data_IF_000498592553
#
_entry.id   IF_000498592553
#
_cell.length_a   1.000
_cell.length_b   1.000
_cell.length_c   1.000
_cell.angle_alpha   90.00
_cell.angle_beta   90.00
_cell.angle_gamma   90.00
#
_symmetry.space_group_name_H-M   'P 1'
#
loop_
_entity.id
_entity.type
_entity.pdbx_description
1 polymer ?
#
# COMPACT_ATOMS: atom_id res chain seq x y z
N UNK A 1 -56.10 -35.67 21.24
CA UNK A 1 -54.94 -35.65 21.52
C UNK A 1 -54.00 -35.74 20.70
N UNK A 2 -53.58 -34.87 20.46
CA UNK A 2 -52.18 -35.01 19.32
C UNK A 2 -51.30 -34.22 19.46
N UNK A 3 -49.91 -35.58 19.38
CA UNK A 3 -48.59 -35.06 19.96
C UNK A 3 -48.01 -34.08 18.75
N UNK A 4 -47.62 -33.15 19.25
CA UNK A 4 -46.26 -32.51 18.65
C UNK A 4 -45.58 -33.22 17.79
N UNK A 5 -45.17 -32.65 16.63
CA UNK A 5 -43.82 -33.11 15.97
C UNK A 5 -42.58 -32.48 16.25
N UNK A 6 -41.64 -32.99 16.42
CA UNK A 6 -40.15 -31.85 16.89
C UNK A 6 -39.44 -31.63 15.91
N UNK A 7 -39.20 -30.48 15.06
CA UNK A 7 -38.48 -30.40 13.95
C UNK A 7 -37.24 -30.45 14.62
N UNK A 8 -35.91 -30.64 13.74
CA UNK A 8 -34.75 -30.85 14.29
C UNK A 8 -33.84 -29.13 14.08
N UNK A 9 -33.47 -28.54 14.91
CA UNK A 9 -32.84 -27.64 15.33
C UNK A 9 -31.62 -27.55 14.74
N UNK A 10 -31.84 -26.51 13.39
CA UNK A 10 -30.57 -26.91 12.88
C UNK A 10 -29.49 -25.92 13.07
N UNK A 11 -28.24 -26.57 13.83
CA UNK A 11 -27.07 -25.36 14.50
C UNK A 11 -26.55 -24.48 13.69
N UNK A 12 -26.44 -23.18 13.45
CA UNK A 12 -25.79 -22.46 12.84
C UNK A 12 -24.39 -23.18 12.34
N UNK A 13 -24.33 -23.00 11.15
CA UNK A 13 -22.97 -22.46 10.94
C UNK A 13 -22.04 -22.24 11.31
N UNK A 14 -20.96 -22.66 12.17
CA UNK A 14 -19.70 -21.53 12.59
C UNK A 14 -19.58 -21.30 11.28
N UNK A 15 -19.67 -19.78 11.01
CA UNK A 15 -18.95 -19.15 10.16
C UNK A 15 -17.17 -19.27 10.18
N UNK A 16 -16.42 -19.97 10.14
CA UNK A 16 -15.04 -19.75 10.51
C UNK A 16 -14.74 -18.44 9.38
N UNK A 17 -13.97 -17.04 10.34
CA UNK A 17 -13.48 -16.12 9.25
C UNK A 17 -12.45 -16.51 8.36
N UNK A 18 -12.31 -16.27 7.09
CA UNK A 18 -11.02 -16.45 5.91
C UNK A 18 -10.02 -15.69 6.36
N UNK A 19 -9.22 -16.13 6.52
CA UNK A 19 -7.58 -15.34 6.22
C UNK A 19 -7.54 -14.58 5.15
N UNK A 20 -7.14 -13.21 5.49
CA UNK A 20 -6.33 -11.94 3.66
C UNK A 20 -6.16 -12.84 3.05
N UNK A 21 -5.14 -13.95 3.36
CA UNK A 21 -4.65 -14.77 2.04
C UNK A 21 -5.79 -15.58 1.39
N UNK A 22 -6.61 -16.22 2.12
CA UNK A 22 -7.53 -17.00 1.41
C UNK A 22 -8.46 -15.45 0.83
N UNK A 23 -8.73 -14.63 0.93
CA UNK A 23 -9.42 -13.64 0.09
C UNK A 23 -8.32 -13.06 -0.96
N UNK A 24 -7.21 -12.64 -0.75
CA UNK A 24 -6.44 -13.10 -2.06
C UNK A 24 -7.01 -13.98 -3.08
N UNK A 25 -6.77 -14.70 -2.72
CA UNK A 25 -6.87 -16.45 -3.51
C UNK A 25 -8.37 -16.46 -4.52
N UNK A 26 -9.45 -15.65 -4.47
CA UNK A 26 -10.91 -15.95 -4.94
C UNK A 26 -10.64 -15.56 -6.26
N UNK A 27 -11.00 -16.41 -7.23
CA UNK A 27 -10.24 -16.10 -8.67
C UNK A 27 -11.38 -14.89 -9.20
N UNK A 28 -10.61 -13.91 -9.68
CA UNK A 28 -11.87 -13.18 -10.28
C UNK A 28 -12.80 -14.01 -11.57
N UNK A 29 -13.69 -13.20 -11.49
CA UNK A 29 -14.64 -13.90 -12.34
C UNK A 29 -14.85 -13.71 -13.85
N UNK A 30 -14.09 -14.96 -14.77
CA UNK A 30 -14.01 -14.75 -16.04
C UNK A 30 -14.13 -13.54 -16.64
N UNK A 31 -15.53 -12.84 -16.73
CA UNK A 31 -15.77 -12.04 -17.24
C UNK A 31 -14.85 -10.58 -16.92
N UNK A 32 -14.96 -10.25 -15.54
CA UNK A 32 -13.84 -9.19 -15.18
C UNK A 32 -12.89 -9.70 -15.83
N UNK A 33 -11.93 -10.77 -15.51
CA UNK A 33 -10.90 -11.33 -16.35
C UNK A 33 -10.54 -11.13 -17.74
N UNK A 34 -11.77 -11.20 -18.52
CA UNK A 34 -11.76 -11.55 -19.80
C UNK A 34 -11.38 -10.06 -20.48
N UNK A 35 -12.60 -9.12 -19.48
CA UNK A 35 -12.32 -7.47 -20.00
C UNK A 35 -11.22 -6.90 -19.83
N UNK A 36 -10.83 -7.56 -18.55
CA UNK A 36 -9.46 -6.66 -18.07
C UNK A 36 -8.49 -6.89 -19.26
N UNK A 37 -8.05 -8.45 -19.46
CA UNK A 37 -7.22 -8.95 -20.79
C UNK A 37 -7.16 -8.08 -21.81
N UNK A 38 -8.34 -7.92 -22.74
CA UNK A 38 -8.95 -7.27 -23.51
C UNK A 38 -8.45 -6.19 -23.37
N UNK A 39 -8.82 -5.45 -22.30
CA UNK A 39 -8.66 -3.88 -22.48
C UNK A 39 -7.13 -3.32 -22.02
N UNK A 40 -6.53 -4.54 -21.61
CA UNK A 40 -5.21 -4.01 -21.52
C UNK A 40 -4.09 -4.53 -22.69
N UNK A 41 -4.68 -5.23 -23.75
CA UNK A 41 -4.09 -5.32 -24.78
C UNK A 41 -4.27 -4.45 -25.57
N UNK A 42 -5.16 -3.61 -25.36
CA UNK A 42 -5.88 -2.37 -26.11
C UNK A 42 -5.10 -1.01 -25.47
N UNK A 43 -4.57 -0.91 -24.35
CA UNK A 43 -3.91 -0.34 -23.71
C UNK A 43 -2.19 -0.23 -23.93
N UNK A 44 -1.92 -1.88 -23.98
CA UNK A 44 -0.39 -1.90 -24.75
C UNK A 44 -0.31 -0.95 -26.14
N UNK A 45 -0.95 -1.50 -26.94
CA UNK A 45 -1.33 -1.11 -27.95
C UNK A 45 -1.39 0.20 -28.40
N UNK A 46 -1.64 1.19 -27.53
CA UNK A 46 -2.17 2.53 -27.61
C UNK A 46 -0.33 3.26 -26.60
N UNK A 47 0.17 2.54 -26.18
CA UNK A 47 1.33 2.69 -25.57
C UNK A 47 2.26 2.28 -26.00
N UNK A 48 2.66 1.57 -27.40
CA UNK A 48 3.20 1.25 -28.27
C UNK A 48 3.93 -0.12 -27.43
N UNK A 49 3.56 -0.83 -26.91
CA UNK A 49 3.70 -2.26 -26.15
C UNK A 49 3.25 -3.24 -26.86
N UNK A 50 3.57 -4.33 -26.96
CA UNK A 50 3.26 -6.23 -26.46
C UNK A 50 3.50 -6.88 -25.46
N UNK A 51 2.51 -7.32 -25.04
CA UNK A 51 2.44 -8.57 -23.96
C UNK A 51 3.53 -9.45 -24.09
N UNK A 52 4.40 -9.73 -22.61
CA UNK A 52 5.39 -10.23 -22.59
C UNK A 52 5.39 -11.99 -21.70
N UNK A 53 4.81 -13.05 -22.43
CA UNK A 53 4.56 -13.94 -21.23
C UNK A 53 3.23 -14.35 -20.73
N UNK A 54 3.38 -14.82 -19.48
CA UNK A 54 1.83 -15.15 -18.84
C UNK A 54 2.03 -14.78 -17.42
N UNK A 55 2.98 -13.86 -17.34
CA UNK A 55 2.69 -13.24 -15.72
C UNK A 55 1.77 -12.19 -15.44
N UNK A 56 1.12 -12.18 -14.41
CA UNK A 56 0.01 -11.52 -14.40
C UNK A 56 -0.15 -11.17 -12.81
N UNK A 57 -0.06 -10.12 -12.60
CA UNK A 57 -0.86 -9.37 -10.99
C UNK A 57 -1.89 -9.29 -11.35
N UNK A 58 -3.08 -9.47 -10.40
CA UNK A 58 -4.43 -9.01 -10.40
C UNK A 58 -4.89 -8.49 -8.89
N UNK A 59 -5.00 -6.86 -9.49
CA UNK A 59 -5.92 -6.12 -8.48
C UNK A 59 -6.71 -6.24 -7.72
N UNK A 60 -7.32 -6.02 -6.25
CA UNK A 60 -8.32 -6.25 -5.57
C UNK A 60 -9.84 -6.19 -6.62
N UNK A 61 -10.95 -7.27 -6.09
CA UNK A 61 -11.96 -7.08 -6.89
C UNK A 61 -11.79 -6.51 -8.59
N UNK A 62 -10.53 -6.62 -9.50
CA UNK A 62 -10.47 -6.62 -10.65
C UNK A 62 -10.15 -4.79 -11.07
N UNK A 63 -9.91 -4.41 -10.14
CA UNK A 63 -9.56 -2.81 -10.04
C UNK A 63 -8.12 -2.58 -11.31
N UNK A 64 -7.40 -3.60 -10.76
CA UNK A 64 -5.95 -3.54 -11.80
C UNK A 64 -5.70 -5.00 -12.68
N UNK A 65 -4.62 -4.72 -13.49
CA UNK A 65 -4.07 -5.76 -13.72
C UNK A 65 -2.53 -5.26 -14.01
N UNK A 66 -1.37 -5.67 -13.48
CA UNK A 66 -0.33 -5.70 -14.01
C UNK A 66 0.75 -6.42 -14.72
N UNK A 67 1.11 -6.13 -15.42
CA UNK A 67 2.16 -7.11 -16.18
C UNK A 67 2.97 -7.14 -17.01
N UNK A 68 4.14 -7.74 -17.21
CA UNK A 68 5.34 -7.83 -18.45
C UNK A 68 4.85 -6.85 -19.74
N UNK A 69 5.91 -6.37 -20.28
CA UNK A 69 5.45 -6.08 -21.65
C UNK A 69 7.01 -5.36 -22.87
N UNK A 70 6.92 -5.71 -23.91
CA UNK A 70 8.08 -5.36 -24.31
C UNK A 70 7.67 -4.33 -25.05
N UNK A 71 8.72 -3.10 -24.95
CA UNK A 71 8.30 -2.39 -26.40
C UNK A 71 8.49 -2.87 -27.41
N UNK A 72 7.40 -2.31 -28.35
CA UNK A 72 6.81 -2.61 -29.56
C UNK A 72 8.46 -2.17 -30.35
N UNK A 73 9.42 -0.79 -30.73
CA UNK A 73 9.95 -0.24 -31.46
C UNK A 73 11.03 -1.13 -30.74
N UNK A 74 11.85 -1.02 -29.54
CA UNK A 74 13.27 -1.48 -28.99
C UNK A 74 13.10 -3.15 -28.76
N UNK A 75 12.24 -3.25 -28.23
CA UNK A 75 12.06 -5.04 -27.56
C UNK A 75 12.40 -5.25 -26.18
N UNK A 76 12.51 -3.89 -25.63
CA UNK A 76 12.81 -3.61 -24.56
C UNK A 76 11.98 -3.74 -22.98
N UNK A 77 12.33 -4.92 -22.00
CA UNK A 77 10.85 -4.76 -21.16
C UNK A 77 10.89 -3.79 -20.29
N UNK A 78 9.61 -3.89 -20.21
CA UNK A 78 8.44 -2.84 -19.37
C UNK A 78 8.03 -3.32 -18.24
N UNK A 79 7.17 -2.76 -17.84
CA UNK A 79 6.24 -2.95 -16.40
C UNK A 79 4.90 -2.13 -17.23
N UNK A 80 3.75 -2.43 -17.18
CA UNK A 80 2.62 -2.31 -17.19
C UNK A 80 1.48 -2.29 -16.30
N UNK A 81 0.77 -1.21 -15.66
CA UNK A 81 -0.75 -1.27 -15.10
C UNK A 81 -1.24 -0.94 -15.61
N UNK A 82 -2.63 -1.82 -15.79
CA UNK A 82 -4.07 -1.14 -15.92
C UNK A 82 -4.90 -1.10 -14.97
N UNK A 83 -5.09 0.69 -14.50
CA UNK A 83 -6.26 0.25 -13.90
C UNK A 83 -7.49 0.36 -14.51
N UNK A 84 -8.93 -0.09 -13.49
CA UNK A 84 -10.22 -0.01 -14.39
C UNK A 84 -11.00 0.46 -12.63
N UNK A 85 -12.07 0.77 -13.62
CA UNK A 85 -13.12 1.40 -12.53
C UNK A 85 -14.40 1.77 -13.43
N UNK A 86 -15.65 1.39 -12.81
CA UNK A 86 -16.89 2.41 -13.17
C UNK A 86 -16.47 3.25 -13.49
N UNK A 87 -17.25 4.13 -14.85
CA UNK A 87 -16.94 5.08 -15.56
C UNK A 87 -17.83 6.43 -14.39
N UNK A 88 -18.98 6.11 -14.08
CA UNK A 88 -19.87 6.67 -13.22
C UNK A 88 -19.66 7.41 -11.87
N UNK A 89 -18.50 6.32 -11.27
CA UNK A 89 -17.74 6.84 -10.39
C UNK A 89 -16.83 7.89 -10.41
N UNK A 90 -16.85 8.81 -9.19
CA UNK A 90 -15.73 9.95 -8.97
C UNK A 90 -14.07 9.23 -9.33
N UNK A 91 -13.26 10.38 -10.14
CA UNK A 91 -11.78 9.94 -10.04
C UNK A 91 -11.13 9.59 -8.99
N UNK A 92 -10.81 8.58 -7.88
CA UNK A 92 -10.04 8.77 -6.81
C UNK A 92 -8.94 9.80 -7.06
N UNK A 93 -8.39 10.33 -5.82
CA UNK A 93 -7.08 10.46 -5.82
C UNK A 93 -5.64 10.12 -6.35
N UNK A 94 -5.97 8.52 -5.89
CA UNK A 94 -4.60 7.78 -6.17
C UNK A 94 -4.52 7.31 -7.58
N UNK A 95 -5.60 7.66 -8.94
CA UNK A 95 -5.15 7.89 -9.79
C UNK A 95 -4.27 8.88 -10.38
N UNK A 96 -4.12 9.27 -9.92
CA UNK A 96 -3.35 10.77 -10.54
C UNK A 96 -1.98 10.69 -9.59
N UNK A 97 -1.52 9.45 -8.81
CA UNK A 97 -0.10 9.24 -7.31
C UNK A 97 0.96 9.12 -8.67
N UNK A 98 0.56 8.13 -9.52
CA UNK A 98 2.07 7.49 -10.43
C UNK A 98 2.75 8.27 -11.36
N UNK A 99 1.71 9.43 -12.20
CA UNK A 99 2.11 10.60 -12.06
C UNK A 99 2.54 11.88 -11.22
N UNK A 100 1.73 11.95 -10.74
CA UNK A 100 2.43 13.01 -9.64
C UNK A 100 3.88 12.77 -8.65
N UNK A 101 4.10 11.10 -8.35
CA UNK A 101 4.98 10.97 -7.83
C UNK A 101 6.17 11.19 -8.95
N UNK A 102 5.75 10.53 -9.81
CA UNK A 102 7.18 10.57 -11.77
C UNK A 102 7.46 12.58 -11.27
N UNK A 103 6.49 12.72 -11.60
CA UNK A 103 6.44 14.91 -11.88
C UNK A 103 7.59 15.52 -10.02
N UNK A 104 7.66 14.82 -9.09
CA UNK A 104 7.90 15.30 -7.97
C UNK A 104 8.96 14.42 -7.26
N UNK A 105 8.91 13.36 -7.41
CA UNK A 105 10.42 12.87 -6.85
C UNK A 105 11.35 12.06 -7.96
N UNK A 106 10.91 12.60 -9.27
CA UNK A 106 12.27 12.88 -10.45
C UNK A 106 13.05 13.63 -9.80
N UNK A 107 14.44 12.88 -9.75
CA UNK A 107 15.54 13.45 -9.31
C UNK A 107 16.25 13.37 -7.71
N UNK A 108 15.06 12.46 -7.23
CA UNK A 108 15.54 12.10 -5.76
C UNK A 108 16.48 10.64 -6.00
N UNK A 109 16.97 10.53 -4.82
CA UNK A 109 17.90 9.48 -4.39
C UNK A 109 17.19 8.39 -4.26
N UNK A 110 15.76 7.72 -4.94
CA UNK A 110 15.04 7.11 -4.52
C UNK A 110 15.00 5.79 -6.04
N UNK A 111 15.24 4.44 -5.81
CA UNK A 111 15.27 3.16 -7.15
C UNK A 111 13.87 3.28 -7.15
N UNK A 112 13.06 3.15 -8.18
CA UNK A 112 11.80 3.17 -7.95
C UNK A 112 11.56 2.84 -9.90
N UNK A 113 10.34 1.86 -10.37
CA UNK A 113 9.81 2.08 -11.68
C UNK A 113 9.91 3.56 -12.25
N UNK A 114 10.44 4.06 -13.18
CA UNK A 114 10.09 5.44 -14.03
C UNK A 114 8.32 5.30 -14.87
N UNK A 115 8.04 5.96 -14.58
CA UNK A 115 6.73 5.67 -15.54
C UNK A 115 6.88 6.85 -16.95
N UNK A 116 7.18 5.63 -17.70
CA UNK A 116 7.34 6.11 -18.92
C UNK A 116 6.42 7.19 -19.84
N UNK A 117 4.90 6.03 -19.93
CA UNK A 117 4.12 6.89 -20.57
C UNK A 117 2.91 6.41 -19.57
N UNK A 118 1.65 7.41 -19.96
CA UNK A 118 0.21 6.95 -19.94
C UNK A 118 -0.91 7.55 -20.72
N UNK A 119 -1.95 6.46 -20.76
CA UNK A 119 -3.27 6.27 -21.79
C UNK A 119 -4.27 6.17 -21.01
N UNK A 120 -5.51 6.80 -21.11
CA UNK A 120 -6.79 6.82 -20.47
C UNK A 120 -7.87 6.96 -21.54
N UNK A 121 -8.88 6.19 -21.16
CA UNK A 121 -10.02 5.82 -21.73
C UNK A 121 -11.41 5.69 -20.92
N UNK A 122 -12.39 5.05 -21.45
CA UNK A 122 -13.52 4.66 -21.65
C UNK A 122 -14.38 3.94 -22.50
N UNK A 123 -14.87 2.74 -21.68
CA UNK A 123 -15.49 1.76 -22.87
C UNK A 123 -16.54 0.66 -21.88
N UNK A 124 -17.73 0.83 -22.71
CA UNK A 124 -18.13 -0.30 -21.64
C UNK A 124 -19.10 0.09 -20.19
N UNK A 125 -19.04 1.82 -20.01
CA UNK A 125 -19.64 1.75 -18.75
C UNK A 125 -17.94 1.64 -17.53
N UNK A 126 -17.02 1.51 -17.94
CA UNK A 126 -15.65 1.54 -17.39
C UNK A 126 -15.04 2.46 -18.02
N UNK A 127 -14.06 2.92 -16.73
CA UNK A 127 -12.65 3.99 -17.01
C UNK A 127 -11.65 3.51 -16.85
N UNK A 128 -10.58 3.39 -17.53
CA UNK A 128 -9.20 2.73 -17.55
C UNK A 128 -8.40 3.41 -17.56
N UNK A 129 -6.94 3.30 -17.19
CA UNK A 129 -5.92 4.06 -17.45
C UNK A 129 -4.73 3.12 -17.38
N UNK A 130 -3.83 3.28 -18.42
CA UNK A 130 -2.65 2.06 -18.95
C UNK A 130 -1.64 2.96 -18.01
N UNK A 131 -0.64 2.32 -17.64
CA UNK A 131 0.84 3.24 -17.51
C UNK A 131 1.60 1.87 -17.41
N UNK A 132 2.69 2.46 -18.50
CA UNK A 132 4.36 1.85 -18.41
C UNK A 132 5.26 2.47 -17.90
N UNK A 133 5.64 1.10 -17.37
CA UNK A 133 6.66 1.56 -16.54
C UNK A 133 7.69 1.26 -16.92
N UNK A 134 9.29 1.71 -16.48
CA UNK A 134 10.56 1.22 -16.97
C UNK A 134 10.78 -0.18 -15.91
N UNK A 135 11.00 -1.22 -16.43
CA UNK A 135 11.08 -2.96 -15.61
C UNK A 135 12.35 -2.65 -14.79
N UNK A 136 12.50 -3.02 -13.28
CA UNK A 136 13.76 -3.38 -12.61
C UNK A 136 13.40 -4.85 -12.48
N UNK A 137 14.26 -5.51 -12.67
CA UNK A 137 14.55 -7.02 -12.63
C UNK A 137 14.72 -7.31 -11.50
N UNK A 138 14.04 -7.18 -11.11
CA UNK A 138 13.55 -7.78 -8.99
C UNK A 138 12.14 -7.93 -8.75
N UNK A 139 11.99 -8.80 -7.96
CA UNK A 139 10.50 -9.49 -7.11
C UNK A 139 10.83 -8.45 -6.13
N UNK A 140 9.21 -8.04 -5.45
CA UNK A 140 9.14 -7.60 -3.99
C UNK A 140 9.41 -8.74 -3.18
N UNK A 141 9.20 -8.62 -1.97
CA UNK A 141 9.84 -9.29 -0.88
C UNK A 141 8.54 -10.15 -0.32
N UNK A 142 7.48 -9.90 -1.00
CA UNK A 142 6.28 -10.29 0.09
C UNK A 142 5.54 -10.14 -1.13
N UNK A 143 4.24 -11.02 -1.49
CA UNK A 143 3.30 -11.15 -1.78
C UNK A 143 2.11 -10.50 -1.25
N UNK A 144 2.05 -10.42 0.05
CA UNK A 144 1.52 -9.49 1.35
C UNK A 144 1.66 -8.58 1.62
N UNK A 145 1.53 -7.67 2.38
CA UNK A 145 1.99 -6.46 3.23
C UNK A 145 2.89 -6.59 4.68
N UNK A 146 2.84 -8.51 4.84
CA UNK A 146 3.53 -8.65 5.79
C UNK A 146 5.01 -8.63 5.66
N UNK A 147 5.75 -9.18 6.54
CA UNK A 147 7.49 -9.13 6.45
C UNK A 147 7.70 -10.38 6.20
N UNK A 148 8.81 -10.97 5.32
CA UNK A 148 9.60 -12.26 5.13
C UNK A 148 10.24 -12.26 6.33
N UNK A 149 10.35 -13.14 7.60
CA UNK A 149 11.60 -13.06 8.28
C UNK A 149 13.16 -12.62 7.68
N UNK A 150 13.53 -13.66 6.54
CA UNK A 150 14.83 -13.05 6.03
C UNK A 150 14.74 -12.18 6.10
N UNK A 151 14.30 -11.24 6.18
CA UNK A 151 14.45 -9.54 5.09
C UNK A 151 15.40 -8.64 6.73
N UNK A 152 14.83 -9.17 7.71
CA UNK A 152 15.76 -9.19 9.15
C UNK A 152 17.50 -9.15 8.74
N UNK A 153 17.98 -10.15 8.03
CA UNK A 153 19.13 -10.31 7.33
C UNK A 153 19.28 -9.34 6.63
N UNK A 154 18.87 -8.43 6.35
CA UNK A 154 19.31 -7.41 5.05
C UNK A 154 20.31 -6.32 5.37
N UNK A 155 21.26 -6.50 4.38
CA UNK A 155 22.48 -5.68 4.44
C UNK A 155 22.45 -4.21 4.99
N UNK A 156 23.16 -3.71 5.83
CA UNK A 156 23.04 -2.26 6.52
C UNK A 156 23.08 -1.07 6.04
N UNK A 157 23.61 -1.30 4.52
CA UNK A 157 23.49 -0.46 3.34
C UNK A 157 22.34 -0.49 3.11
N UNK A 158 21.19 -1.32 2.74
CA UNK A 158 20.04 -1.60 2.19
C UNK A 158 18.71 -0.51 3.05
N UNK A 159 19.27 -1.26 4.41
CA UNK A 159 18.28 -0.12 5.70
C UNK A 159 18.81 1.35 5.35
N UNK A 160 20.20 1.40 5.66
CA UNK A 160 19.93 3.25 5.68
C UNK A 160 20.39 3.57 4.41
N UNK A 161 19.61 2.51 2.90
CA UNK A 161 19.44 3.49 1.66
C UNK A 161 17.75 3.62 2.04
N UNK A 162 17.18 2.17 2.20
CA UNK A 162 15.70 2.56 2.49
C UNK A 162 15.32 3.95 3.20
N UNK A 163 15.87 4.47 4.61
CA UNK A 163 16.12 5.12 5.62
C UNK A 163 16.12 6.39 4.62
N UNK A 164 17.55 6.57 3.97
CA UNK A 164 17.59 8.01 2.95
C UNK A 164 16.51 8.20 2.09
N UNK A 165 15.82 7.47 1.17
CA UNK A 165 14.70 7.49 0.76
C UNK A 165 13.79 7.85 0.67
N UNK A 166 13.46 7.45 2.25
CA UNK A 166 12.14 8.18 2.74
C UNK A 166 12.03 9.42 3.57
N UNK A 167 13.30 9.61 3.83
CA UNK A 167 13.33 10.77 4.17
C UNK A 167 13.89 12.02 3.22
N UNK A 168 13.74 11.63 1.70
CA UNK A 168 14.30 12.77 0.64
C UNK A 168 12.86 12.84 0.12
N UNK A 169 11.74 11.21 0.45
CA UNK A 169 10.35 11.69 -0.12
C UNK A 169 9.57 12.93 1.13
N UNK A 170 9.81 12.70 2.25
CA UNK A 170 9.55 13.63 3.06
C UNK A 170 10.13 15.23 2.95
N UNK A 171 11.19 15.67 2.24
CA UNK A 171 11.55 16.55 2.41
C UNK A 171 10.87 16.90 1.27
N UNK A 172 10.31 16.95 0.22
CA UNK A 172 10.06 16.91 -0.59
C UNK A 172 8.74 18.20 -0.77
N UNK A 173 8.61 19.45 -1.11
CA UNK A 173 7.29 20.77 -1.21
C UNK A 173 6.19 19.38 -1.57
N UNK A 174 5.95 19.56 0.18
CA UNK A 174 4.01 18.86 -0.04
C UNK A 174 3.08 19.98 -0.42
N UNK A 175 3.44 21.35 -1.14
CA UNK A 175 2.34 22.14 -2.11
C UNK A 175 1.62 21.64 -3.08
N UNK A 176 0.27 21.57 -2.94
CA UNK A 176 -0.27 21.42 -4.30
C UNK A 176 -0.53 19.38 -3.95
N UNK A 177 0.18 18.68 -3.79
CA UNK A 177 -0.24 17.24 -3.05
C UNK A 177 -1.51 16.67 -2.46
N UNK A 178 -2.11 16.33 -3.16
CA UNK A 178 -3.30 15.44 -2.44
C UNK A 178 -3.53 14.99 -1.06
N UNK A 179 -4.29 15.16 -0.10
CA UNK A 179 -3.94 14.23 1.16
C UNK A 179 -4.27 12.53 1.09
N UNK A 180 -3.52 11.66 1.22
CA UNK A 180 -3.65 10.37 0.82
C UNK A 180 -5.69 9.97 1.89
N UNK A 181 -6.17 9.81 0.92
CA UNK A 181 -7.60 9.96 1.46
C UNK A 181 -8.05 8.99 2.15
N UNK A 182 -7.46 7.78 2.70
CA UNK A 182 -7.39 6.70 3.76
C UNK A 182 -6.66 7.18 5.16
N UNK A 183 -5.52 7.57 5.21
CA UNK A 183 -4.67 8.18 5.94
C UNK A 183 -5.89 9.34 6.84
N UNK A 184 -6.38 10.08 5.95
CA UNK A 184 -6.88 11.61 5.94
C UNK A 184 -8.57 11.18 6.99
N UNK A 185 -8.64 10.15 5.74
CA UNK A 185 -9.69 9.11 7.08
C UNK A 185 -10.26 8.83 8.25
N UNK A 186 -8.75 7.80 8.69
CA UNK A 186 -8.21 7.73 9.51
C UNK A 186 -7.57 8.65 10.83
N UNK A 187 -7.08 9.57 10.47
CA UNK A 187 -6.83 10.68 11.46
C UNK A 187 -7.89 11.49 11.95
N UNK A 188 -9.21 11.69 10.74
CA UNK A 188 -10.32 12.43 11.24
C UNK A 188 -10.91 11.53 12.36
N UNK A 189 -11.17 9.98 12.00
CA UNK A 189 -11.64 9.19 12.86
C UNK A 189 -11.11 9.50 14.76
N UNK A 190 -9.43 9.44 14.80
CA UNK A 190 -8.68 9.81 15.68
C UNK A 190 -9.39 11.29 16.26
N UNK A 191 -10.06 12.28 15.83
CA UNK A 191 -10.30 13.92 15.80
C UNK A 191 -8.79 14.65 15.88
N UNK A 192 -7.87 14.70 15.20
CA UNK A 192 -6.55 15.23 15.47
C UNK A 192 -5.76 15.04 13.76
N UNK A 193 -7.02 15.71 12.86
CA UNK A 193 -6.24 15.79 11.44
C UNK A 193 -6.13 17.15 11.13
N UNK A 194 -4.91 17.28 10.78
CA UNK A 194 -4.29 18.22 10.23
C UNK A 194 -3.32 18.18 8.88
N UNK A 195 -4.20 18.00 8.25
CA UNK A 195 -4.09 17.64 6.54
C UNK A 195 -2.94 19.31 6.07
N UNK A 196 -3.05 20.18 6.98
CA UNK A 196 -1.79 21.01 6.68
C UNK A 196 -0.58 21.12 6.35
N UNK A 197 -0.08 20.43 7.50
CA UNK A 197 1.27 20.34 7.94
C UNK A 197 1.44 18.97 7.66
N UNK A 198 1.04 17.87 6.61
CA UNK A 198 1.21 16.77 6.46
C UNK A 198 1.74 16.67 5.24
N UNK A 199 3.38 15.91 5.38
CA UNK A 199 4.23 15.82 4.45
C UNK A 199 3.90 15.08 3.22
N UNK A 200 5.40 15.01 2.32
CA UNK A 200 5.00 14.20 1.19
C UNK A 200 5.54 12.77 1.40
N UNK A 201 4.91 11.87 1.24
CA UNK A 201 4.90 10.36 1.23
C UNK A 201 4.40 9.54 0.75
N UNK A 202 4.78 8.39 0.06
CA UNK A 202 4.59 7.20 -0.20
C UNK A 202 3.56 6.33 -0.29
N UNK A 203 2.86 6.80 1.07
CA UNK A 203 1.51 6.17 0.67
C UNK A 203 1.30 4.86 1.29
N UNK A 204 1.83 3.55 0.48
CA UNK A 204 2.27 2.50 0.88
C UNK A 204 3.26 1.56 1.15
N UNK A 205 4.30 2.10 2.40
CA UNK A 205 4.86 1.56 2.21
C UNK A 205 4.64 0.29 3.00
N UNK A 206 5.15 -1.17 2.80
CA UNK A 206 4.85 -2.28 3.29
C UNK A 206 5.66 -3.43 2.47
N UNK A 207 5.87 -4.55 2.59
CA UNK A 207 7.16 -5.61 2.24
C UNK A 207 6.70 -6.53 0.58
N UNK A 208 5.17 -5.95 0.76
CA UNK A 208 4.79 -6.20 -1.32
C UNK A 208 5.12 -5.04 -1.80
N UNK A 209 5.56 -3.48 -1.61
CA UNK A 209 6.33 -2.88 -2.46
C UNK A 209 7.84 -2.48 -2.35
N UNK A 210 8.37 -3.43 -1.49
CA UNK A 210 9.81 -3.23 -1.08
C UNK A 210 10.48 -4.44 -1.80
N UNK A 211 12.12 -4.21 -2.41
CA UNK A 211 12.80 -5.18 -3.11
C UNK A 211 14.19 -4.43 -2.66
N UNK A 212 15.05 -5.50 -3.21
CA UNK A 212 16.66 -4.95 -3.06
C UNK A 212 17.32 -5.10 -4.42
N UNK A 213 17.75 -4.30 -5.06
CA UNK A 213 18.44 -4.42 -6.56
C UNK A 213 20.29 -3.62 -5.93
N UNK A 214 20.89 -4.79 -6.01
CA UNK A 214 22.27 -4.73 -5.27
C UNK A 214 22.08 -4.73 -3.92
N UNK A 215 22.40 -3.18 -3.28
CA UNK A 215 22.34 -2.96 -1.82
C UNK A 215 21.32 -1.52 -2.12
N UNK A 216 20.87 -1.11 -2.70
CA UNK A 216 19.79 -0.45 -2.89
C UNK A 216 18.28 -0.75 -2.73
N UNK A 217 17.53 -0.37 -1.85
CA UNK A 217 16.00 0.21 -1.64
C UNK A 217 15.45 -0.18 -3.27
N UNK A 218 14.15 -0.80 -3.24
CA UNK A 218 13.25 -0.42 -4.45
C UNK A 218 12.31 -0.14 -3.76
N UNK A 219 11.68 0.68 -4.45
CA UNK A 219 9.62 1.10 -3.78
C UNK A 219 9.14 0.72 -5.04
N UNK A 220 7.95 0.00 -5.00
CA UNK A 220 7.21 -0.24 -6.28
C UNK A 220 6.05 0.38 -5.67
N UNK A 221 5.13 0.47 -6.54
CA UNK A 221 3.36 0.70 -6.06
C UNK A 221 3.15 2.41 -5.62
N UNK A 222 3.41 3.73 -6.34
CA UNK A 222 3.30 4.95 -6.42
C UNK A 222 2.16 5.26 -6.36
N UNK A 223 1.22 4.34 -6.34
CA UNK A 223 -0.19 5.20 -6.29
C UNK A 223 -0.72 5.99 -5.66
N UNK A 224 -0.73 5.44 -3.96
CA UNK A 224 -0.75 6.47 -3.04
C UNK A 224 -0.07 7.36 -2.62
N UNK A 225 1.02 7.98 -3.93
CA UNK A 225 1.59 9.24 -3.29
C UNK A 225 0.56 10.44 -3.20
N UNK A 226 1.18 11.17 -2.15
CA UNK A 226 0.13 12.24 -1.41
C UNK A 226 0.98 12.93 -0.35
N UNK A 227 0.09 13.55 0.54
CA UNK A 227 0.60 13.71 1.58
C UNK A 227 -0.09 12.98 3.13
N UNK A 228 0.94 12.69 4.04
CA UNK A 228 0.55 12.08 4.68
C UNK A 228 0.91 12.53 6.20
N UNK A 229 0.36 12.05 7.82
CA UNK A 229 1.05 12.44 8.65
C UNK A 229 2.78 12.55 8.66
N UNK A 230 3.54 12.91 9.17
CA UNK A 230 4.94 12.89 9.13
C UNK A 230 5.32 11.36 9.69
N UNK A 231 6.18 10.76 9.15
CA UNK A 231 6.58 9.45 9.20
C UNK A 231 5.91 8.56 9.15
N UNK A 232 4.37 8.85 8.45
CA UNK A 232 3.43 7.71 8.01
C UNK A 232 3.80 6.54 7.43
N UNK A 233 5.27 6.86 6.18
CA UNK A 233 5.93 5.50 5.41
C UNK A 233 6.60 4.27 6.58
N UNK A 234 7.86 5.12 7.95
CA UNK A 234 8.09 4.65 8.41
C UNK A 234 7.08 3.59 9.77
N UNK A 235 5.92 4.09 9.66
CA UNK A 235 4.90 3.91 10.61
C UNK A 235 4.33 2.79 9.89
N UNK A 236 3.80 2.85 8.87
CA UNK A 236 3.32 1.90 8.10
C UNK A 236 4.30 0.53 7.95
N UNK A 237 5.79 0.81 7.94
CA UNK A 237 6.58 -0.20 7.75
C UNK A 237 6.77 -0.85 8.72
N UNK A 238 6.95 -0.60 10.03
CA UNK A 238 6.66 -0.86 11.17
C UNK A 238 5.67 -2.05 11.79
N UNK A 239 4.21 -1.47 11.34
CA UNK A 239 2.90 -2.24 11.38
C UNK A 239 2.98 -3.32 10.83
N UNK A 240 3.21 -3.28 9.45
CA UNK A 240 3.59 -4.48 8.91
C UNK A 240 4.71 -5.30 8.84
N UNK A 241 5.80 -5.45 9.87
CA UNK A 241 6.47 -5.83 10.39
C UNK A 241 5.97 -6.84 12.24
N UNK A 242 5.39 -6.30 12.63
CA UNK A 242 4.88 -6.70 13.75
C UNK A 242 4.64 -8.01 13.95
N UNK A 243 4.40 -9.01 13.05
CA UNK A 243 4.28 -10.37 13.34
C UNK A 243 5.67 -10.92 13.08
N UNK A 244 6.58 -10.18 12.93
CA UNK A 244 7.70 -10.87 12.70
C UNK A 244 8.80 -9.91 13.56
N UNK A 245 9.07 -10.05 14.50
CA UNK A 245 9.94 -9.85 16.02
C UNK A 245 11.31 -9.42 15.25
N UNK A 246 11.74 -9.92 14.91
CA UNK A 246 13.15 -9.75 14.58
C UNK A 246 13.31 -8.80 13.30
N UNK A 247 12.16 -8.25 12.14
CA UNK A 247 12.26 -7.40 11.28
C UNK A 247 11.49 -6.08 11.99
N UNK A 248 10.61 -6.35 12.85
CA UNK A 248 10.26 -5.02 13.11
C UNK A 248 11.54 -4.63 14.38
N UNK A 249 12.46 -5.18 14.97
CA UNK A 249 13.11 -4.60 16.02
C UNK A 249 14.24 -3.74 15.07
N UNK A 250 14.58 -4.39 13.59
CA UNK A 250 15.46 -3.69 12.80
C UNK A 250 14.69 -2.58 12.21
N UNK A 251 13.63 -2.21 11.88
CA UNK A 251 12.55 -1.02 11.63
C UNK A 251 12.65 -0.31 12.77
N UNK A 252 12.54 -0.48 13.69
CA UNK A 252 12.41 -0.11 14.90
C UNK A 252 14.12 0.82 15.18
N UNK A 253 15.22 -0.11 15.07
CA UNK A 253 16.15 0.41 15.26
C UNK A 253 16.26 1.31 14.16
N UNK A 254 16.54 1.33 12.82
CA UNK A 254 17.33 2.56 11.99
C UNK A 254 16.03 3.89 11.74
N UNK A 255 14.91 3.24 12.11
CA UNK A 255 13.69 4.71 12.03
C UNK A 255 13.47 4.91 13.85
N UNK A 256 14.12 4.75 14.74
CA UNK A 256 13.83 5.35 16.23
C UNK A 256 13.46 6.10 16.79
N UNK A 257 14.18 7.30 16.02
CA UNK A 257 14.19 8.62 16.11
C UNK A 257 12.75 9.07 15.31
N UNK A 258 12.56 8.87 14.14
CA UNK A 258 11.25 8.67 13.85
C UNK A 258 9.90 8.21 14.50
N UNK A 259 9.82 7.23 14.89
CA UNK A 259 8.80 6.03 15.26
C UNK A 259 8.83 6.30 17.24
N UNK A 260 9.83 6.97 17.68
CA UNK A 260 9.87 7.63 19.08
C UNK A 260 8.94 8.92 19.21
N UNK A 261 9.10 9.92 18.04
CA UNK A 261 8.50 10.87 18.14
C UNK A 261 6.98 11.23 18.48
N UNK A 262 6.47 12.69 18.96
CA UNK A 262 5.58 12.70 19.08
C UNK A 262 4.66 12.19 17.38
N UNK A 263 5.08 12.68 16.18
CA UNK A 263 4.64 13.03 15.25
C UNK A 263 4.58 11.37 14.69
N UNK A 264 5.63 10.61 14.64
CA UNK A 264 5.74 9.56 15.05
C UNK A 264 4.48 8.30 15.49
N UNK A 265 4.76 8.60 16.43
CA UNK A 265 3.59 8.14 17.19
C UNK A 265 2.00 8.29 16.83
N UNK A 266 2.03 9.62 16.67
CA UNK A 266 0.50 9.87 16.29
C UNK A 266 0.43 8.97 14.66
N UNK A 267 1.43 9.09 13.52
CA UNK A 267 1.53 8.27 12.56
C UNK A 267 0.81 7.29 12.48
N UNK A 268 1.82 6.06 13.59
CA UNK A 268 1.32 5.20 14.25
C UNK A 268 -0.30 4.98 14.49
N UNK A 269 -0.53 5.99 15.15
CA UNK A 269 -2.36 5.62 15.42
C UNK A 269 -2.94 5.93 14.05
N UNK A 270 -2.50 7.01 13.60
CA UNK A 270 -3.35 6.67 11.78
C UNK A 270 -3.53 5.69 11.51
N UNK A 271 -2.14 5.01 11.18
CA UNK A 271 -2.33 4.03 10.06
C UNK A 271 -3.11 2.65 11.01
N UNK A 272 -2.76 2.63 12.86
CA UNK A 272 -3.19 1.41 13.04
C UNK A 272 -5.07 1.72 12.65
N UNK A 273 -5.57 2.90 13.04
CA UNK A 273 -6.81 3.20 12.71
C UNK A 273 -7.98 2.47 11.48
N UNK A 274 -6.77 3.22 10.53
CA UNK A 274 -7.17 2.28 9.03
C UNK A 274 -7.21 0.96 9.07
N UNK A 275 -6.31 0.36 9.91
CA UNK A 275 -6.12 -1.25 10.11
C UNK A 275 -6.55 -2.05 10.79
N UNK A 276 -7.44 -1.16 11.88
CA UNK A 276 -8.57 -1.59 12.40
C UNK A 276 -9.79 -1.74 11.86
N UNK A 277 -9.88 -0.94 10.44
CA UNK A 277 -11.14 -0.81 9.90
C UNK A 277 -11.12 -1.63 9.06
N UNK A 278 -9.84 -2.02 8.46
CA UNK A 278 -9.87 -3.58 7.73
C UNK A 278 -10.25 -5.12 8.67
N UNK A 279 -9.51 -5.03 9.57
CA UNK A 279 -9.74 -6.41 11.00
C UNK A 279 -11.02 -6.73 11.05
N UNK A 280 -12.12 -5.89 11.04
CA UNK A 280 -13.03 -5.64 11.13
C UNK A 280 -13.95 -5.76 9.45
N UNK A 281 -13.67 -5.68 8.56
CA UNK A 281 -13.99 -6.36 6.85
C UNK A 281 -13.49 -7.65 6.58
N UNK A 282 -12.53 -8.35 8.13
CA UNK A 282 -11.99 -9.47 8.02
C UNK A 282 -10.89 -9.85 7.34
N UNK A 283 -10.10 -8.90 6.42
CA UNK A 283 -8.88 -8.89 5.95
C UNK A 283 -7.44 -8.33 7.51
N UNK A 284 -6.55 -9.51 6.87
CA UNK A 284 -5.26 -9.22 8.11
C UNK A 284 -5.39 -9.45 9.84
N UNK A 285 -6.63 -10.47 10.00
CA UNK A 285 -6.65 -10.67 11.03
C UNK A 285 -5.87 -11.42 12.33
N UNK A 286 -4.80 -11.83 11.76
CA UNK A 286 -3.47 -12.70 11.72
C UNK A 286 -2.76 -11.42 12.59
N UNK A 287 -2.78 -10.26 12.48
CA UNK A 287 -1.92 -9.19 12.84
C UNK A 287 -2.55 -8.48 13.73
N UNK A 288 -4.05 -8.73 14.17
CA UNK A 288 -4.91 -7.94 15.09
C UNK A 288 -4.44 -7.99 16.48
N UNK A 289 -3.93 -9.34 16.93
CA UNK A 289 -3.09 -9.01 18.51
C UNK A 289 -1.82 -8.59 17.92
N UNK A 290 -0.84 -8.49 17.51
CA UNK A 290 0.15 -8.00 17.48
C UNK A 290 -0.02 -6.56 17.61
N UNK A 291 -0.61 -6.10 16.28
CA UNK A 291 -0.99 -4.91 16.47
C UNK A 291 -1.35 -4.26 18.01
N UNK A 292 -2.66 -4.82 18.20
CA UNK A 292 -3.50 -4.36 19.50
C UNK A 292 -2.01 -3.73 20.42
N UNK A 293 -1.43 -4.99 20.73
CA UNK A 293 -0.32 -5.33 21.94
C UNK A 293 0.77 -3.53 21.35
N UNK A 294 1.24 -3.81 20.13
CA UNK A 294 1.76 -2.71 19.73
C UNK A 294 1.31 -1.20 20.24
N UNK A 295 -0.27 -1.14 19.89
CA UNK A 295 -0.76 0.16 19.96
C UNK A 295 -0.91 0.53 21.77
N UNK A 296 -1.68 -0.20 22.51
CA UNK A 296 -1.25 0.33 23.89
C UNK A 296 0.35 0.81 24.44
N UNK A 297 1.10 0.50 23.97
CA UNK A 297 2.36 0.95 24.14
C UNK A 297 2.72 2.33 23.15
N UNK A 298 1.99 2.75 22.14
CA UNK A 298 1.79 3.85 21.56
C UNK A 298 0.73 4.82 22.65
N UNK A 299 -0.10 4.62 22.77
CA UNK A 299 -0.97 4.93 23.43
C UNK A 299 -0.94 5.73 25.11
N UNK A 300 0.06 4.67 25.70
CA UNK A 300 0.73 5.54 26.76
C UNK A 300 1.85 5.91 26.52
N UNK A 301 2.72 5.88 25.58
CA UNK A 301 3.49 7.38 25.23
C UNK A 301 3.16 8.58 24.97
N UNK A 302 2.01 8.53 24.35
CA UNK A 302 1.44 9.76 23.57
C UNK A 302 0.82 10.52 24.77
N UNK A 303 0.38 9.61 25.92
CA UNK A 303 -0.63 9.96 27.20
C UNK A 303 0.59 11.00 28.10
N UNK A 304 2.09 10.54 28.25
CA UNK A 304 2.72 11.21 28.63
C UNK A 304 3.31 12.28 28.51
N UNK A 305 3.58 11.90 27.05
CA UNK A 305 4.01 13.64 26.05
C UNK A 305 2.78 14.83 26.11
N UNK A 306 1.35 14.36 26.50
CA UNK A 306 0.56 15.23 26.90
C UNK A 306 0.40 16.08 28.50
N UNK A 307 0.67 14.83 29.23
CA UNK A 307 0.62 15.34 30.61
C UNK A 307 2.22 16.35 30.93
N UNK A 308 3.13 16.18 30.16
CA UNK A 308 4.15 17.23 30.42
C UNK A 308 4.15 18.53 29.73
N UNK A 309 3.95 18.65 28.21
CA UNK A 309 3.01 19.70 27.75
C UNK A 309 1.99 20.68 28.68
N UNK A 310 1.26 19.88 29.66
CA UNK A 310 0.26 20.42 30.32
C UNK A 310 0.58 20.99 31.82
N UNK A 311 2.27 20.35 31.88
CA UNK A 311 2.91 20.94 33.42
C UNK A 311 3.74 21.74 33.09
N UNK A 312 3.96 22.08 31.76
CA UNK A 312 5.12 23.55 31.40
C UNK A 312 4.14 25.04 30.79
N UNK A 313 2.81 24.78 31.06
CA UNK A 313 2.42 25.97 30.26
C UNK A 313 1.48 26.52 31.76
#
# INVERSE_FOLDING_TARGET
MSKPTKSPVVSPAVVVPRTSSEMHDVPLADDIRDRLLEQARYGAALLGAVFDGAERVWGWEGSALSLPVLDASSGAERWMKLRSRPAADPVPPYWAGAATAERVVSGLRVRRPVLLAQKAWACGGWAYQAELMSRIPVRSFSSTRAAPAWVAGLPAAWWSDLRAALDSIQDVPSTGLAPITWQETAARSLGAADPASWVASHGDVCWANLAVFGREAVLFDWDDFGRAPRFADAASLLLSSLDTPDVAARVTEYFSDQLSSPDGLYAQSVIAAHWHTRFRAGEHIDLEPALRAHMRTVEERLSLTRHQKGATA
#
